data_IF_973991640560
#
_entry.id   IF_973991640560
#
_cell.length_a   1.000
_cell.length_b   1.000
_cell.length_c   1.000
_cell.angle_alpha   90.00
_cell.angle_beta   90.00
_cell.angle_gamma   90.00
#
_symmetry.space_group_name_H-M   'P 1'
#
loop_
_entity.id
_entity.type
_entity.pdbx_description
1 polymer ?
#
# COMPACT_ATOMS: atom_id res chain seq x y z
N UNK A 1 -10.54 -21.40 -9.53
CA UNK A 1 -10.57 -20.71 -8.50
C UNK A 1 -11.10 -19.64 -8.97
N UNK A 2 -11.69 -18.76 -7.99
CA UNK A 2 -12.81 -17.75 -8.49
C UNK A 2 -11.65 -16.50 -8.01
N UNK A 3 -12.08 -15.40 -8.29
CA UNK A 3 -11.06 -14.24 -8.57
C UNK A 3 -11.07 -13.28 -7.11
N UNK A 4 -10.43 -12.79 -6.47
CA UNK A 4 -10.21 -12.35 -5.08
C UNK A 4 -11.09 -11.27 -5.36
N UNK A 5 -11.73 -11.21 -4.19
CA UNK A 5 -12.89 -10.01 -4.01
C UNK A 5 -11.89 -9.28 -2.85
N UNK A 6 -11.95 -7.79 -3.15
CA UNK A 6 -11.62 -6.81 -1.76
C UNK A 6 -12.50 -7.36 -0.89
N UNK A 7 -12.20 -7.05 0.27
CA UNK A 7 -12.79 -6.92 1.92
C UNK A 7 -12.14 -5.52 2.33
N UNK A 8 -13.19 -4.58 2.67
CA UNK A 8 -13.13 -3.34 3.93
C UNK A 8 -13.86 -3.98 5.07
N UNK A 9 -12.57 -4.26 5.74
CA UNK A 9 -12.82 -4.16 7.26
C UNK A 9 -12.46 -2.83 7.90
N UNK A 10 -13.90 -1.88 8.56
CA UNK A 10 -13.00 -0.73 8.96
C UNK A 10 -12.64 -0.99 10.24
N UNK A 11 -11.14 -0.36 10.48
CA UNK A 11 -10.01 -0.37 11.55
C UNK A 11 -9.35 -1.92 11.69
N UNK A 12 -9.39 -2.47 10.04
CA UNK A 12 -9.04 -3.83 10.40
C UNK A 12 -9.41 -5.06 11.19
N UNK A 13 -10.30 -4.85 11.40
CA UNK A 13 -11.39 -5.69 13.00
C UNK A 13 -12.60 -5.18 13.10
N UNK A 14 -13.56 -4.80 12.22
CA UNK A 14 -14.67 -4.35 12.62
C UNK A 14 -15.49 -5.53 13.28
N UNK A 15 -15.43 -6.78 13.30
CA UNK A 15 -16.22 -7.62 14.09
C UNK A 15 -16.00 -7.52 15.55
N UNK A 16 -14.90 -7.06 16.33
CA UNK A 16 -14.14 -6.40 17.51
C UNK A 16 -14.64 -5.73 18.55
N UNK A 17 -14.75 -4.34 17.10
CA UNK A 17 -14.75 -2.95 18.11
C UNK A 17 -16.22 -2.78 18.21
N UNK A 18 -16.64 -2.19 19.57
CA UNK A 18 -17.75 -1.85 20.07
C UNK A 18 -18.08 -0.54 19.72
N UNK A 19 -17.83 0.01 19.21
CA UNK A 19 -17.74 1.81 19.06
C UNK A 19 -17.88 2.09 17.42
N UNK A 20 -18.30 3.06 17.13
CA UNK A 20 -18.46 3.74 16.00
C UNK A 20 -16.79 3.90 15.21
N UNK A 21 -16.29 3.19 14.17
CA UNK A 21 -15.40 3.35 13.48
C UNK A 21 -14.45 4.62 13.58
N UNK A 22 -15.30 5.90 13.53
CA UNK A 22 -14.71 7.17 13.80
C UNK A 22 -14.17 7.37 14.72
N UNK A 23 -14.37 6.72 16.02
CA UNK A 23 -14.00 7.25 17.61
C UNK A 23 -12.46 6.45 17.54
N UNK A 24 -11.99 5.26 16.79
CA UNK A 24 -10.86 4.48 16.80
C UNK A 24 -10.17 5.40 15.30
N UNK A 25 -10.67 5.74 14.62
CA UNK A 25 -9.41 6.59 13.01
C UNK A 25 -9.13 7.80 14.15
N UNK A 26 -10.25 8.76 14.40
CA UNK A 26 -9.79 9.80 15.75
C UNK A 26 -8.30 9.89 16.91
N UNK A 27 -8.79 8.40 17.02
CA UNK A 27 -7.71 8.19 18.18
C UNK A 27 -6.52 7.99 17.72
N UNK A 28 -6.61 7.01 16.66
CA UNK A 28 -5.48 6.70 15.81
C UNK A 28 -4.58 7.73 15.24
N UNK A 29 -5.31 9.11 14.61
CA UNK A 29 -5.13 10.43 14.41
C UNK A 29 -4.50 11.44 15.45
N UNK A 30 -4.87 11.36 16.92
CA UNK A 30 -3.96 11.79 17.66
C UNK A 30 -3.11 11.27 18.30
N UNK A 31 -2.74 9.33 18.48
CA UNK A 31 -1.97 8.99 18.47
C UNK A 31 -0.73 9.47 17.85
N UNK A 32 -1.26 9.52 16.19
CA UNK A 32 -0.06 9.96 15.28
C UNK A 32 0.84 11.30 15.43
N UNK A 33 -0.10 12.13 16.00
CA UNK A 33 0.18 13.50 16.12
C UNK A 33 1.03 13.49 17.35
N UNK A 34 0.50 12.86 18.33
CA UNK A 34 1.26 13.24 19.31
C UNK A 34 2.46 12.32 20.10
N UNK A 35 2.68 11.54 18.76
CA UNK A 35 4.15 10.76 19.18
C UNK A 35 4.85 11.08 17.90
N UNK A 36 4.79 11.40 16.65
CA UNK A 36 5.08 12.14 15.75
C UNK A 36 6.01 10.62 15.08
N UNK A 37 5.09 9.59 14.44
CA UNK A 37 5.24 8.58 14.11
C UNK A 37 4.75 8.57 12.52
N UNK A 38 5.70 7.65 11.87
CA UNK A 38 5.68 7.37 10.57
C UNK A 38 4.61 6.00 10.24
N UNK A 39 3.96 6.89 9.29
CA UNK A 39 2.78 5.30 8.92
C UNK A 39 2.92 5.31 7.20
N UNK A 40 3.03 3.74 6.93
CA UNK A 40 2.95 2.97 5.47
C UNK A 40 2.34 2.34 5.26
N UNK A 41 1.49 2.09 4.15
CA UNK A 41 0.95 1.29 3.55
C UNK A 41 1.89 0.49 2.66
N UNK A 42 2.01 -0.84 2.97
CA UNK A 42 2.65 -2.18 2.34
C UNK A 42 1.95 -3.01 1.33
N UNK A 43 1.34 -3.03 0.19
CA UNK A 43 1.41 -4.24 -0.48
C UNK A 43 1.63 -5.64 0.16
N UNK A 44 1.22 -6.50 0.21
CA UNK A 44 1.83 -7.52 0.39
C UNK A 44 1.23 -8.95 -0.43
N UNK A 45 0.22 -8.18 -1.47
CA UNK A 45 -0.38 -9.17 -2.13
C UNK A 45 0.28 -9.24 -3.64
N UNK A 46 -0.69 -8.53 -4.85
CA UNK A 46 -0.12 -8.84 -5.99
C UNK A 46 0.30 -7.80 -6.54
N UNK A 47 1.07 -8.08 -7.79
CA UNK A 47 2.26 -6.68 -8.97
C UNK A 47 2.18 -7.34 -10.02
N UNK A 48 2.20 -6.64 -10.91
CA UNK A 48 2.36 -6.71 -12.73
C UNK A 48 1.23 -7.31 -12.97
N UNK A 49 -0.17 -7.55 -12.78
CA UNK A 49 -1.32 -7.48 -13.50
C UNK A 49 -2.38 -7.30 -12.41
N UNK A 50 -3.88 -8.07 -12.65
CA UNK A 50 -4.28 -9.11 -11.96
C UNK A 50 -4.28 -10.13 -11.49
N UNK A 51 -5.00 -10.89 -10.56
CA UNK A 51 -5.04 -12.29 -9.96
C UNK A 51 -4.87 -13.34 -11.52
N UNK A 52 -4.33 -14.14 -11.62
CA UNK A 52 -4.33 -14.98 -13.32
C UNK A 52 -3.02 -14.24 -14.07
N UNK A 53 -2.82 -12.92 -14.12
CA UNK A 53 -1.70 -12.52 -14.77
C UNK A 53 -0.57 -12.36 -14.29
N UNK A 54 -0.84 -11.13 -13.05
CA UNK A 54 0.18 -10.59 -12.31
C UNK A 54 1.21 -11.84 -11.40
N UNK A 55 1.85 -11.57 -10.42
CA UNK A 55 2.58 -12.53 -9.89
C UNK A 55 2.50 -12.14 -8.47
N UNK A 56 2.77 -12.60 -7.18
CA UNK A 56 2.48 -12.09 -5.92
C UNK A 56 3.83 -11.52 -5.55
N UNK A 57 4.30 -10.56 -4.66
CA UNK A 57 5.00 -9.78 -4.40
C UNK A 57 6.23 -10.67 -3.11
N UNK A 58 7.60 -10.76 -3.77
CA UNK A 58 8.13 -11.81 -3.08
C UNK A 58 8.66 -11.17 -1.89
N UNK A 59 8.37 -12.22 -1.11
CA UNK A 59 8.26 -12.12 0.76
C UNK A 59 9.66 -11.22 1.37
N UNK A 60 10.91 -11.70 0.15
CA UNK A 60 11.96 -10.76 0.61
C UNK A 60 12.00 -9.28 0.49
N UNK A 61 11.17 -9.09 -0.55
CA UNK A 61 11.05 -7.27 -0.91
C UNK A 61 10.09 -7.22 0.62
N UNK A 62 9.34 -7.34 0.17
CA UNK A 62 8.61 -6.80 1.78
C UNK A 62 9.06 -6.89 3.35
N UNK A 63 9.52 -7.90 3.44
CA UNK A 63 10.77 -7.92 4.39
C UNK A 63 11.57 -6.32 4.14
N UNK A 64 12.49 -6.27 2.95
CA UNK A 64 13.18 -5.12 2.76
C UNK A 64 12.69 -3.87 2.95
N UNK A 65 11.23 -4.06 2.36
CA UNK A 65 10.69 -2.33 2.54
C UNK A 65 10.55 -1.93 4.30
N UNK A 66 10.24 -3.26 5.32
CA UNK A 66 9.43 -2.99 6.06
C UNK A 66 10.90 -2.70 7.31
N UNK A 67 12.34 -3.69 6.73
CA UNK A 67 13.55 -3.21 7.49
C UNK A 67 14.12 -1.97 7.49
N UNK A 68 13.65 -1.13 6.11
CA UNK A 68 14.31 0.08 5.64
C UNK A 68 13.08 1.01 6.59
N UNK A 69 11.80 1.03 6.65
CA UNK A 69 11.09 1.97 6.90
C UNK A 69 11.29 1.47 8.82
N UNK A 70 11.55 0.31 9.37
CA UNK A 70 11.68 0.31 10.90
C UNK A 70 12.89 1.41 11.02
N UNK A 71 14.45 0.88 10.47
CA UNK A 71 15.83 1.54 10.37
C UNK A 71 15.55 3.04 10.44
N UNK A 72 14.50 3.82 9.74
CA UNK A 72 14.29 5.09 9.33
C UNK A 72 14.87 5.58 8.51
N UNK A 73 15.69 4.14 7.62
CA UNK A 73 16.39 4.87 6.00
C UNK A 73 14.78 5.65 5.32
N UNK A 74 13.70 5.05 4.89
CA UNK A 74 13.06 5.80 4.60
C UNK A 74 12.51 7.32 4.82
N UNK A 75 12.84 7.84 5.63
CA UNK A 75 12.09 9.09 6.41
C UNK A 75 13.10 10.48 5.25
N UNK A 76 14.29 10.02 4.96
CA UNK A 76 14.97 10.69 4.33
C UNK A 76 14.91 10.77 2.93
N UNK A 77 14.24 9.85 2.20
CA UNK A 77 14.05 9.13 0.80
C UNK A 77 13.31 10.29 0.24
N UNK A 78 13.88 10.20 -1.39
CA UNK A 78 12.78 11.13 -2.15
C UNK A 78 11.86 9.92 -2.82
N UNK A 79 10.83 10.57 -2.88
CA UNK A 79 8.99 10.36 -2.91
C UNK A 79 8.72 11.03 -3.92
N UNK A 80 8.25 9.96 -5.11
CA UNK A 80 7.13 10.29 -6.09
C UNK A 80 5.40 10.41 -5.67
N UNK A 81 4.53 11.91 -5.94
CA UNK A 81 3.03 11.23 -5.61
C UNK A 81 2.58 10.35 -7.02
N UNK A 82 2.00 9.70 -6.26
CA UNK A 82 0.58 8.76 -7.03
C UNK A 82 -0.50 9.02 -6.91
N UNK A 83 -0.64 9.80 -8.49
CA UNK A 83 -1.57 10.38 -9.31
C UNK A 83 -3.17 9.89 -8.58
N UNK A 84 -3.46 8.88 -8.34
CA UNK A 84 -4.71 7.86 -8.25
C UNK A 84 -5.10 8.21 -6.75
N UNK A 85 -4.18 7.25 -5.70
CA UNK A 85 -4.47 7.70 -4.57
C UNK A 85 -4.17 8.87 -3.89
N UNK A 86 -3.23 9.26 -4.76
CA UNK A 86 -2.22 10.55 -3.40
C UNK A 86 -0.81 10.17 -2.66
N UNK A 87 -0.52 9.10 -2.99
CA UNK A 87 0.31 8.31 -1.95
C UNK A 87 1.74 8.56 -2.32
N UNK A 88 2.82 9.11 -1.24
CA UNK A 88 3.66 9.15 -1.58
C UNK A 88 4.73 7.86 -1.69
N UNK A 89 5.43 7.67 -2.70
CA UNK A 89 5.29 6.10 -3.24
C UNK A 89 7.42 6.72 -3.03
N UNK A 90 8.47 5.93 -2.71
CA UNK A 90 10.05 6.30 -2.47
C UNK A 90 10.28 5.92 -3.92
N UNK A 91 11.01 6.69 -4.67
CA UNK A 91 11.63 6.66 -5.77
C UNK A 91 12.61 5.42 -5.68
N UNK A 92 13.14 4.60 -4.70
CA UNK A 92 14.43 3.74 -4.51
C UNK A 92 14.18 3.58 -2.86
N UNK A 93 14.61 2.02 -2.69
CA UNK A 93 14.59 1.52 -1.91
C UNK A 93 16.11 0.14 -2.02
N UNK A 94 17.10 0.33 -1.40
CA UNK A 94 18.03 -0.23 -1.53
C UNK A 94 17.45 -2.23 -1.58
N UNK A 95 18.10 -2.96 -2.76
CA UNK A 95 17.71 -4.02 -2.92
C UNK A 95 16.20 -4.23 -3.31
N UNK A 96 15.12 -2.98 -3.36
CA UNK A 96 13.80 -3.44 -3.97
C UNK A 96 13.87 -2.97 -5.29
N UNK A 97 13.78 -3.99 -6.38
CA UNK A 97 13.24 -3.26 -8.02
C UNK A 97 12.33 -1.83 -7.98
N UNK A 98 12.22 -1.27 -8.72
CA UNK A 98 11.72 -0.02 -9.10
C UNK A 98 9.91 -0.42 -9.48
N UNK A 99 10.10 -1.86 -10.12
CA UNK A 99 8.97 -1.89 -10.44
C UNK A 99 7.78 -2.85 -9.35
N UNK A 100 8.66 -3.08 -8.22
CA UNK A 100 7.53 -3.29 -7.06
C UNK A 100 7.31 -2.29 -6.55
N UNK A 101 8.43 -0.80 -6.66
CA UNK A 101 7.79 0.48 -5.72
C UNK A 101 6.84 1.15 -5.93
N UNK A 102 6.35 1.27 -8.05
CA UNK A 102 5.50 1.97 -8.42
C UNK A 102 4.97 1.08 -9.17
N UNK A 103 3.53 0.31 -8.92
CA UNK A 103 2.80 -0.22 -9.47
C UNK A 103 2.74 -0.94 -11.06
N UNK A 104 2.75 1.00 -11.35
CA UNK A 104 2.21 1.09 -13.08
C UNK A 104 3.58 0.03 -13.65
N UNK A 105 4.89 0.57 -12.96
CA UNK A 105 6.25 -0.31 -13.65
C UNK A 105 6.04 -1.51 -13.95
N UNK A 106 5.55 -2.47 -13.37
CA UNK A 106 5.44 -3.83 -13.25
C UNK A 106 4.22 -4.03 -14.31
N UNK A 107 3.53 -3.47 -14.92
CA UNK A 107 2.27 -3.79 -15.66
C UNK A 107 3.14 -3.50 -17.27
N UNK A 108 2.74 -4.43 -18.18
CA UNK A 108 3.18 -4.38 -19.33
C UNK A 108 2.40 -3.60 -20.49
N UNK A 109 1.02 -3.26 -19.93
CA UNK A 109 0.36 -2.57 -20.05
C UNK A 109 -0.21 -1.18 -19.59
N UNK A 110 0.20 -0.04 -19.36
CA UNK A 110 -0.02 0.99 -18.50
C UNK A 110 -1.53 1.45 -18.51
N UNK A 111 -1.76 1.40 -19.30
CA UNK A 111 -3.65 1.81 -19.56
C UNK A 111 -4.82 0.98 -18.71
N UNK A 112 -4.11 -0.52 -19.09
CA UNK A 112 -4.88 -1.36 -18.27
C UNK A 112 -4.62 -1.31 -16.68
N UNK A 113 -3.16 -0.75 -16.30
CA UNK A 113 -3.13 -0.47 -15.19
C UNK A 113 -4.01 0.68 -14.75
N UNK A 114 -3.96 1.85 -15.56
CA UNK A 114 -4.76 3.07 -14.93
C UNK A 114 -6.65 2.86 -14.85
N UNK A 115 -6.84 1.68 -15.97
CA UNK A 115 -8.18 1.08 -16.14
C UNK A 115 -8.98 0.47 -14.55
N UNK A 116 -7.33 -0.19 -14.24
CA UNK A 116 -7.46 -0.73 -12.64
C UNK A 116 -7.60 -0.14 -11.45
N UNK A 117 -6.24 0.97 -11.31
CA UNK A 117 -6.26 1.79 -10.38
C UNK A 117 -7.57 2.65 -10.48
N UNK A 118 -8.37 3.04 -11.25
CA UNK A 118 -9.28 3.86 -11.25
C UNK A 118 -10.83 2.89 -10.94
N UNK A 119 -10.83 1.63 -11.71
CA UNK A 119 -11.82 0.74 -10.60
C UNK A 119 -11.40 0.62 -9.09
N UNK A 120 -10.38 0.72 -9.11
CA UNK A 120 -10.24 0.08 -7.21
C UNK A 120 -10.51 1.41 -6.37
N UNK A 121 -10.01 2.59 -6.71
CA UNK A 121 -10.10 3.83 -5.91
C UNK A 121 -12.07 4.48 -5.65
N UNK A 122 -13.00 3.89 -7.13
CA UNK A 122 -14.08 4.01 -7.13
C UNK A 122 -14.35 2.52 -5.96
N UNK A 123 -14.00 1.97 -5.56
CA UNK A 123 -14.44 1.23 -4.37
C UNK A 123 -14.16 1.55 -3.06
N UNK A 124 -13.36 2.25 -2.80
CA UNK A 124 -12.55 3.40 -1.46
C UNK A 124 -13.82 4.25 -1.29
#
# INVERSE_FOLDING_TARGET
MTEPEPSFSTCFGAPFFPLHPTVYADLLGELIDLHDVDVYLVNTGWTGGKYGVGRRISLHYTRQMVNQAISGKLKNAEYTKDSTFGLSIPVEIEDVPKTILNPINAWSDKEKYKAQAEDLIQRF
#
